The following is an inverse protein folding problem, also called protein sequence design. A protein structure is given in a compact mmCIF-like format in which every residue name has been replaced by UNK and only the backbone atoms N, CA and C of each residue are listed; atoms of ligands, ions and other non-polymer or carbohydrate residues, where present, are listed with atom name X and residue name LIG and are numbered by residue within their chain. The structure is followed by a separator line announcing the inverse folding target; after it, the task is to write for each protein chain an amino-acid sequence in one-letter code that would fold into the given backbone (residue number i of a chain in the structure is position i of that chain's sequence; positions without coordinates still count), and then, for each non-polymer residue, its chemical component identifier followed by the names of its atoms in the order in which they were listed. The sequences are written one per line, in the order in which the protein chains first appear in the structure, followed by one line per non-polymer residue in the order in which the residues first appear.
data_IF_037384591845
#
_entry.id   IF_037384591845
#
_cell.length_a   1.000
_cell.length_b   1.000
_cell.length_c   1.000
_cell.angle_alpha   90.00
_cell.angle_beta   90.00
_cell.angle_gamma   90.00
#
_symmetry.space_group_name_H-M   'P 1'
#
loop_
_entity.id
_entity.type
_entity.pdbx_description
1 polymer ?
#
# COMPACT_ATOMS: atom_id res chain seq x y z
N UNK A 1 22.94 28.93 2.36
CA UNK A 1 22.05 29.30 1.02
C UNK A 1 21.03 28.04 0.60
N UNK A 2 19.80 28.36 1.70
CA UNK A 2 19.01 27.57 1.14
C UNK A 2 17.84 27.71 -0.49
N UNK A 3 18.56 26.91 -1.34
CA UNK A 3 18.31 26.70 -2.87
C UNK A 3 16.85 26.40 -2.68
N UNK A 4 15.85 27.20 -2.85
CA UNK A 4 14.70 26.48 -3.36
C UNK A 4 14.92 25.90 -4.75
N UNK A 5 14.28 24.61 -4.73
CA UNK A 5 13.95 24.02 -6.41
C UNK A 5 13.10 24.35 -6.36
N UNK A 6 12.88 24.60 -7.95
CA UNK A 6 11.65 25.67 -8.66
C UNK A 6 10.23 24.52 -8.69
N UNK A 7 9.48 25.29 -8.20
CA UNK A 7 7.85 24.26 -7.67
C UNK A 7 7.45 24.04 -9.49
N UNK A 8 7.06 22.69 -9.20
CA UNK A 8 7.01 21.25 -10.67
C UNK A 8 5.05 22.22 -10.45
N UNK A 9 4.80 23.08 -12.13
CA UNK A 9 3.31 22.60 -11.95
C UNK A 9 3.13 22.30 -13.18
N UNK A 10 2.58 21.00 -13.36
CA UNK A 10 2.27 19.72 -14.36
C UNK A 10 0.25 20.40 -14.95
N UNK A 11 0.24 20.53 -16.43
CA UNK A 11 -0.87 20.80 -16.89
C UNK A 11 -1.77 20.20 -17.16
N UNK A 12 -1.67 18.49 -16.50
CA UNK A 12 -2.08 17.52 -16.16
C UNK A 12 -2.14 16.76 -14.94
N UNK A 13 -2.60 16.16 -14.51
CA UNK A 13 -2.08 15.22 -13.10
C UNK A 13 -0.91 14.45 -13.14
N UNK A 14 0.30 14.27 -13.01
CA UNK A 14 0.58 12.89 -12.90
C UNK A 14 0.13 11.28 -12.64
N UNK A 15 0.45 10.54 -13.66
CA UNK A 15 0.11 9.18 -13.36
C UNK A 15 1.30 8.36 -12.58
N UNK A 16 0.68 7.33 -12.03
CA UNK A 16 1.77 6.44 -11.54
C UNK A 16 1.56 4.83 -11.35
N UNK A 17 2.05 4.57 -10.51
CA UNK A 17 1.50 2.89 -10.45
C UNK A 17 2.21 2.48 -9.14
N UNK A 18 1.23 1.28 -8.44
CA UNK A 18 1.15 1.06 -7.41
C UNK A 18 0.94 -0.29 -7.29
N UNK A 19 1.14 -1.11 -6.23
CA UNK A 19 0.06 -2.52 -5.79
C UNK A 19 -0.33 -2.04 -4.45
N UNK A 20 -1.45 -2.75 -4.20
CA UNK A 20 -1.94 -3.16 -3.07
C UNK A 20 -3.17 -3.94 -2.69
N UNK A 21 -3.77 -4.46 -1.97
CA UNK A 21 -4.64 -5.72 -1.21
C UNK A 21 -6.37 -4.81 -1.71
N UNK A 22 -7.08 -5.16 -2.02
CA UNK A 22 -8.32 -5.28 -2.85
C UNK A 22 -8.95 -5.68 -1.41
N UNK A 23 -9.67 -4.83 -0.56
CA UNK A 23 -10.45 -5.34 0.07
C UNK A 23 -12.13 -5.00 0.31
N UNK A 24 -13.03 -5.37 0.71
CA UNK A 24 -14.36 -5.22 0.98
C UNK A 24 -14.96 -5.02 2.66
N UNK A 25 -15.82 -4.36 2.91
CA UNK A 25 -16.24 -4.18 4.09
C UNK A 25 -16.89 -5.11 4.66
N UNK A 26 -17.19 -5.20 5.92
CA UNK A 26 -17.80 -6.58 6.41
C UNK A 26 -18.84 -6.68 6.46
N UNK A 27 -19.91 -5.60 5.85
CA UNK A 27 -21.30 -5.63 5.44
C UNK A 27 -21.45 -5.77 3.98
N UNK A 28 -19.99 -5.74 3.39
CA UNK A 28 -20.05 -6.28 1.91
C UNK A 28 -20.39 -5.13 0.68
N UNK A 29 -20.67 -3.59 1.41
CA UNK A 29 -21.37 -2.42 1.16
C UNK A 29 -20.21 -1.72 0.41
N UNK A 30 -19.24 -1.66 0.51
CA UNK A 30 -17.72 -0.93 0.14
C UNK A 30 -16.97 -1.51 -0.30
N UNK A 31 -15.82 -0.91 -1.17
CA UNK A 31 -14.85 -1.79 -1.92
C UNK A 31 -13.60 -0.52 -1.82
N UNK A 32 -12.62 -1.02 -1.33
CA UNK A 32 -11.32 -0.31 -1.45
C UNK A 32 -10.21 -1.03 -1.44
N UNK A 33 -8.95 -0.54 -0.95
CA UNK A 33 -7.92 -1.43 -1.27
C UNK A 33 -6.91 -0.46 0.24
N UNK A 34 -5.91 -1.67 0.66
CA UNK A 34 -4.96 -1.16 1.63
C UNK A 34 -3.63 -1.42 1.22
N UNK A 35 -3.11 -0.56 1.56
CA UNK A 35 -1.68 -0.49 0.78
C UNK A 35 -0.59 -1.71 1.36
N UNK A 36 0.80 -2.11 0.84
CA UNK A 36 0.99 -2.99 1.21
C UNK A 36 2.69 -2.69 1.98
N UNK A 37 2.90 -1.26 2.05
CA UNK A 37 3.96 -0.91 2.96
C UNK A 37 2.96 -0.58 4.88
N UNK A 38 4.58 0.28 5.13
CA UNK A 38 3.85 0.88 6.29
C UNK A 38 1.91 1.80 6.82
N UNK A 39 1.98 2.43 5.79
CA UNK A 39 0.53 2.86 5.10
C UNK A 39 -0.22 1.91 5.13
N UNK A 40 -0.89 0.50 5.03
CA UNK A 40 -1.68 -0.37 4.90
C UNK A 40 -2.50 -0.73 6.70
N UNK A 41 -2.01 -0.23 7.00
CA UNK A 41 -3.19 -0.03 8.23
C UNK A 41 -4.19 0.41 8.26
N UNK A 42 -4.77 0.71 7.20
CA UNK A 42 -6.15 1.91 6.94
C UNK A 42 -6.38 1.60 5.98
N UNK A 43 -7.44 0.98 5.34
CA UNK A 43 -8.07 0.56 4.08
C UNK A 43 -8.17 1.98 3.77
N UNK A 44 -8.75 2.32 2.31
CA UNK A 44 -8.98 3.59 1.85
C UNK A 44 -9.57 3.09 0.42
N UNK A 45 -10.28 4.68 -0.06
CA UNK A 45 -11.53 4.55 -1.18
C UNK A 45 -10.64 4.30 -2.51
N UNK A 46 -11.16 4.38 -3.64
CA UNK A 46 -10.51 4.79 -4.71
C UNK A 46 -10.04 6.46 -4.91
N UNK A 47 -10.79 7.40 -4.76
CA UNK A 47 -10.54 8.08 -4.51
C UNK A 47 -10.26 9.21 -2.97
N UNK A 48 -9.01 9.51 -2.65
CA UNK A 48 -8.63 9.18 -1.30
C UNK A 48 -8.05 10.45 -0.79
N UNK A 49 -7.84 11.19 0.73
CA UNK A 49 -6.97 11.92 0.84
C UNK A 49 -5.65 10.99 1.82
N UNK A 50 -4.09 11.35 2.13
CA UNK A 50 -3.52 10.94 2.76
C UNK A 50 -3.75 11.49 4.22
N UNK A 51 -3.50 10.75 4.93
CA UNK A 51 -2.93 11.37 6.79
C UNK A 51 -1.90 11.05 7.32
N UNK A 52 -1.77 11.43 8.34
CA UNK A 52 -0.45 11.11 8.60
C UNK A 52 -0.39 9.67 9.57
N UNK A 53 0.19 8.77 9.77
CA UNK A 53 -0.18 7.29 10.10
C UNK A 53 -0.50 7.65 11.81
N UNK A 54 1.00 8.42 12.08
CA UNK A 54 1.24 8.84 12.80
C UNK A 54 0.80 9.90 13.92
N UNK A 55 -0.50 10.43 13.36
CA UNK A 55 -1.46 11.11 14.18
C UNK A 55 -0.72 12.71 14.37
N UNK A 56 0.39 12.62 13.51
CA UNK A 56 1.07 14.13 14.06
C UNK A 56 0.36 15.40 13.32
N UNK A 57 -0.04 16.47 13.56
CA UNK A 57 -0.35 17.81 13.23
C UNK A 57 0.15 18.31 11.86
N UNK A 58 0.54 17.86 11.15
CA UNK A 58 0.61 18.54 9.70
C UNK A 58 0.49 17.77 7.99
N UNK A 59 0.16 18.60 7.32
CA UNK A 59 0.08 18.56 5.90
C UNK A 59 0.46 17.21 5.25
N UNK A 60 0.01 16.46 4.97
CA UNK A 60 0.59 15.21 4.09
C UNK A 60 0.35 15.84 2.89
N UNK A 61 1.36 15.63 1.64
CA UNK A 61 3.10 14.76 2.32
C UNK A 61 3.56 15.93 2.94
N UNK A 62 4.32 15.74 4.35
CA UNK A 62 5.47 15.86 4.62
C UNK A 62 6.26 15.81 4.71
N UNK A 63 7.72 16.83 4.21
CA UNK A 63 8.87 16.61 4.19
C UNK A 63 9.82 15.40 5.08
N UNK A 64 10.00 15.85 5.68
CA UNK A 64 10.49 15.01 7.47
C UNK A 64 9.22 13.79 7.72
N UNK A 65 8.43 13.67 7.21
CA UNK A 65 7.68 12.21 7.60
C UNK A 65 7.31 11.92 6.61
N UNK A 66 6.73 10.64 6.46
CA UNK A 66 6.67 9.37 5.93
C UNK A 66 5.03 9.28 5.42
N UNK A 67 4.30 9.85 6.06
CA UNK A 67 3.10 10.64 5.56
C UNK A 67 2.71 10.69 3.50
N UNK A 68 1.73 10.31 2.98
CA UNK A 68 1.34 10.34 1.77
C UNK A 68 0.90 8.91 1.34
N UNK A 69 0.47 8.57 -0.05
CA UNK A 69 0.54 7.84 -0.77
C UNK A 69 1.58 7.81 -1.34
N UNK A 70 2.18 6.63 -1.67
CA UNK A 70 3.94 6.34 -2.44
C UNK A 70 3.27 5.76 -4.22
N UNK A 71 3.83 6.01 -5.21
CA UNK A 71 3.73 5.53 -6.48
C UNK A 71 4.97 5.21 -7.12
N UNK A 72 4.93 4.32 -7.98
CA UNK A 72 6.53 4.49 -9.19
C UNK A 72 6.49 5.28 -10.06
N UNK A 73 6.95 6.00 -10.73
CA UNK A 73 6.27 6.25 -12.27
C UNK A 73 6.05 5.12 -13.39
N UNK A 74 6.90 4.00 -13.15
CA UNK A 74 6.57 2.97 -14.35
C UNK A 74 5.79 1.62 -13.83
N UNK A 75 5.13 1.32 -15.07
CA UNK A 75 4.34 0.29 -14.69
C UNK A 75 5.01 -1.41 -14.13
N UNK A 76 5.98 -1.23 -15.12
CA UNK A 76 6.97 -2.81 -15.17
C UNK A 76 7.50 -2.81 -13.54
N UNK A 77 8.32 -1.95 -13.06
CA UNK A 77 8.63 -1.53 -11.76
C UNK A 77 7.29 -2.08 -10.79
N UNK A 78 6.25 -1.65 -10.85
CA UNK A 78 5.16 -1.89 -9.70
C UNK A 78 4.77 -3.46 -10.21
N UNK A 79 4.89 -3.71 -11.41
CA UNK A 79 4.34 -5.32 -11.46
C UNK A 79 5.75 -5.79 -10.97
N UNK A 80 6.88 -5.93 -10.92
CA UNK A 80 7.74 -6.81 -10.67
C UNK A 80 7.52 -6.76 -8.96
N UNK A 81 6.83 -5.80 -8.16
CA UNK A 81 7.15 -6.06 -6.64
C UNK A 81 5.60 -7.03 -6.52
N UNK A 82 5.08 -7.49 -7.61
CA UNK A 82 4.03 -8.17 -7.24
C UNK A 82 5.11 -10.33 -7.67
N UNK A 83 5.58 -9.72 -7.81
CA UNK A 83 7.02 -11.70 -8.25
C UNK A 83 7.18 -12.07 -6.15
N UNK A 84 7.40 -10.88 -5.40
CA UNK A 84 7.55 -11.49 -3.95
C UNK A 84 6.35 -12.18 -3.57
N UNK A 85 6.74 -13.10 -2.69
CA UNK A 85 5.34 -14.06 -2.05
C UNK A 85 3.85 -13.18 -1.11
N UNK A 86 4.71 -12.34 -0.56
CA UNK A 86 3.76 -11.29 0.46
C UNK A 86 2.92 -10.41 -0.43
N UNK A 87 3.20 -10.45 -1.76
CA UNK A 87 2.42 -9.53 -2.52
C UNK A 87 1.78 -9.67 -3.54
N UNK A 88 1.69 -11.24 -3.97
CA UNK A 88 1.91 -12.03 -5.04
C UNK A 88 0.19 -11.79 -5.22
N UNK A 89 -1.03 -11.33 -4.53
CA UNK A 89 -2.25 -11.80 -3.95
C UNK A 89 -3.00 -9.82 -4.68
N UNK A 90 -1.68 -8.88 -4.34
CA UNK A 90 -2.03 -7.71 -4.61
C UNK A 90 -2.62 -7.10 -5.54
N UNK A 91 -3.09 -6.19 -6.38
CA UNK A 91 -3.10 -5.73 -7.31
C UNK A 91 -2.71 -4.90 -7.84
N UNK A 92 -2.32 -4.71 -9.07
CA UNK A 92 -1.56 -3.43 -9.80
C UNK A 92 -2.73 -2.34 -9.69
N UNK A 93 -2.04 -1.16 -9.26
CA UNK A 93 -3.12 0.02 -9.68
C UNK A 93 -2.35 0.92 -10.14
N UNK A 94 -3.11 1.47 -11.03
CA UNK A 94 -3.05 2.71 -12.12
C UNK A 94 -3.48 4.24 -11.06
N UNK A 95 -2.87 5.07 -10.63
CA UNK A 95 -3.06 6.47 -9.90
C UNK A 95 -2.81 7.95 -10.71
N UNK A 96 -4.16 8.66 -10.74
CA UNK A 96 -3.61 9.66 -10.99
C UNK A 96 -3.62 10.65 -9.74
N UNK A 97 -1.83 10.98 -9.28
CA UNK A 97 -1.46 11.62 -8.55
C UNK A 97 -2.29 13.05 -8.15
N UNK A 98 -3.02 13.54 -7.22
CA UNK A 98 -3.91 14.79 -7.22
C UNK A 98 -3.39 15.00 -5.73
N UNK A 99 -3.42 15.97 -5.71
CA UNK A 99 -2.89 17.72 -4.80
C UNK A 99 -1.44 17.82 -4.28
N UNK A 100 -1.00 18.17 -3.61
CA UNK A 100 0.25 18.22 -3.17
C UNK A 100 1.02 16.88 -3.14
N UNK A 101 2.42 16.87 -4.28
CA UNK A 101 3.30 15.76 -4.08
C UNK A 101 4.46 16.36 -4.40
N UNK A 102 5.54 15.25 -3.79
CA UNK A 102 7.13 15.54 -3.23
C UNK A 102 7.43 14.05 -4.49
N UNK A 103 8.29 14.78 -5.89
CA UNK A 103 8.92 13.89 -6.71
C UNK A 103 10.51 13.31 -5.96
N UNK A 104 10.31 11.94 -6.49
CA UNK A 104 11.36 11.38 -6.62
C UNK A 104 12.00 10.75 -8.33
N UNK A 105 12.94 10.32 -7.69
CA UNK A 105 13.85 9.44 -9.03
C UNK A 105 12.89 8.47 -9.14
N UNK A 106 12.63 7.34 -8.56
CA UNK A 106 11.45 6.65 -8.56
C UNK A 106 10.35 7.02 -8.47
N UNK A 107 9.44 8.07 -8.20
CA UNK A 107 8.00 8.30 -8.56
C UNK A 107 7.67 9.16 -6.92
N UNK A 108 6.47 9.29 -6.91
CA UNK A 108 5.94 10.44 -5.81
C UNK A 108 5.44 10.35 -4.48
N UNK A 109 5.39 10.99 -3.78
CA UNK A 109 4.67 10.47 -2.50
C UNK A 109 3.81 11.74 -2.47
N UNK A 110 2.42 11.42 -2.66
CA UNK A 110 1.21 12.39 -2.67
C UNK A 110 0.38 12.28 -1.83
N UNK A 111 -0.60 13.80 -1.80
CA UNK A 111 -1.33 14.16 -1.04
C UNK A 111 -3.13 13.28 -1.00
N UNK A 112 -3.30 13.32 -2.35
CA UNK A 112 -4.20 12.60 -2.82
C UNK A 112 -4.69 11.61 -3.91
N UNK A 113 -5.47 10.55 -4.28
CA UNK A 113 -4.89 9.49 -5.43
C UNK A 113 -6.46 9.83 -5.92
N UNK A 114 -7.00 9.05 -7.33
CA UNK A 114 -7.45 8.93 -7.67
C UNK A 114 -6.92 7.29 -8.41
N UNK A 115 -7.26 6.14 -7.94
CA UNK A 115 -7.20 4.97 -8.65
C UNK A 115 -8.08 4.42 -10.17
N UNK A 116 -7.39 4.74 -11.45
CA UNK A 116 -8.14 4.28 -12.19
C UNK A 116 -8.29 2.84 -12.57
N UNK A 117 -7.57 2.13 -12.67
CA UNK A 117 -7.30 1.15 -13.60
C UNK A 117 -6.77 0.03 -12.01
N UNK A 118 -7.52 -1.02 -11.66
CA UNK A 118 -6.89 -2.04 -10.67
C UNK A 118 -6.54 -3.71 -11.62
N UNK A 119 -5.77 -4.10 -12.06
CA UNK A 119 -5.45 -5.46 -12.19
C UNK A 119 -4.74 -6.19 -11.29
N UNK A 120 -5.77 -7.50 -11.31
CA UNK A 120 -6.02 -8.29 -10.47
C UNK A 120 -5.24 -9.21 -11.37
N UNK A 121 -4.04 -10.10 -10.28
CA UNK A 121 -3.29 -11.54 -10.76
C UNK A 121 -4.15 -12.68 -10.62
N UNK A 122 -3.55 -13.79 -12.07
CA UNK A 122 -4.09 -15.01 -11.47
C UNK A 122 -4.40 -15.21 -10.51
N UNK A 123 -5.37 -16.34 -10.49
CA UNK A 123 -5.48 -17.59 -9.16
C UNK A 123 -4.54 -17.99 -8.87
N UNK A 124 -4.24 -18.31 -7.66
CA UNK A 124 -3.29 -19.35 -7.33
C UNK A 124 -2.81 -20.65 -8.36
N UNK A 125 -4.31 -21.44 -8.89
CA UNK A 125 -3.86 -22.38 -9.54
C UNK A 125 -3.50 -22.08 -11.14
N UNK A 126 -3.06 -20.31 -11.01
CA UNK A 126 -2.43 -19.99 -12.48
C UNK A 126 -3.89 -19.70 -13.51
N UNK A 127 -4.92 -20.02 -12.89
CA UNK A 127 -6.02 -19.59 -14.11
C UNK A 127 -6.36 -18.19 -13.48
N UNK A 128 -7.00 -17.66 -15.45
CA UNK A 128 -6.97 -15.97 -15.11
C UNK A 128 -8.40 -15.88 -14.14
N UNK A 129 -7.94 -15.09 -12.89
CA UNK A 129 -9.13 -14.70 -12.27
C UNK A 129 -10.21 -14.35 -12.47
N UNK A 130 -11.56 -14.44 -12.49
CA UNK A 130 -13.22 -14.06 -12.56
C UNK A 130 -14.05 -13.13 -11.24
N UNK A 131 -13.02 -13.29 -10.02
CA UNK A 131 -13.84 -12.36 -9.08
C UNK A 131 -12.39 -12.40 -7.55
N UNK A 132 -12.90 -11.70 -6.79
CA UNK A 132 -12.21 -11.30 -5.79
C UNK A 132 -12.85 -12.56 -4.31
N UNK A 133 -12.15 -13.12 -4.09
CA UNK A 133 -12.45 -14.10 -2.64
C UNK A 133 -11.93 -13.72 -1.84
N UNK A 134 -12.19 -13.79 -0.38
CA UNK A 134 -11.67 -13.59 0.99
C UNK A 134 -10.57 -14.51 0.96
N UNK A 135 -9.14 -13.57 1.23
CA UNK A 135 -7.77 -13.88 1.70
C UNK A 135 -7.03 -14.47 3.17
N UNK A 136 -8.24 -14.94 3.36
CA UNK A 136 -8.21 -15.69 5.23
C UNK A 136 -7.82 -14.27 6.03
N UNK A 137 -7.56 -12.92 5.93
CA UNK A 137 -6.89 -12.11 6.43
C UNK A 137 -7.77 -10.73 6.46
N UNK A 138 -7.67 -9.78 7.45
CA UNK A 138 -8.05 -8.52 7.18
C UNK A 138 -7.54 -7.36 7.77
N UNK A 139 -8.56 -6.03 8.11
CA UNK A 139 -8.59 -5.12 9.23
C UNK A 139 -9.78 -5.17 9.96
N UNK A 140 -9.72 -4.53 10.94
CA UNK A 140 -11.13 -4.46 11.82
C UNK A 140 -12.52 -3.62 11.01
N UNK A 141 -13.10 -4.42 10.46
CA UNK A 141 -14.39 -4.40 9.67
C UNK A 141 -13.66 -4.50 8.10
N UNK A 142 -12.85 -4.96 7.62
CA UNK A 142 -12.68 -5.17 6.54
C UNK A 142 -11.78 -6.47 6.11
N UNK A 143 -12.56 -7.26 5.27
CA UNK A 143 -11.48 -8.27 4.59
C UNK A 143 -10.70 -8.51 3.76
N UNK A 144 -9.73 -8.37 3.50
CA UNK A 144 -8.94 -8.55 2.13
C UNK A 144 -9.03 -9.72 1.54
N UNK A 145 -9.27 -9.83 0.02
CA UNK A 145 -9.23 -9.78 -1.14
C UNK A 145 -8.31 -10.87 -2.02
N UNK A 146 -8.45 -12.04 -2.60
CA UNK A 146 -7.55 -12.50 -3.38
C UNK A 146 -7.96 -12.71 -4.94
N UNK A 147 -7.21 -12.46 -6.17
CA UNK A 147 -7.76 -13.02 -7.35
C UNK A 147 -7.98 -14.68 -7.30
N UNK A 148 -9.00 -14.96 -8.08
CA UNK A 148 -9.52 -16.11 -7.57
C UNK A 148 -10.42 -16.78 -9.51
N UNK A 149 -10.23 -17.71 -9.60
CA UNK A 149 -11.21 -18.14 -10.81
C UNK A 149 -12.38 -19.20 -10.35
N UNK A 150 -12.99 -19.30 -11.44
CA UNK A 150 -14.78 -19.68 -11.28
C UNK A 150 -14.55 -21.41 -10.54
N UNK A 151 -13.15 -21.75 -10.65
CA UNK A 151 -12.83 -22.96 -10.63
C UNK A 151 -12.70 -23.62 -8.77
N UNK A 152 -11.87 -22.57 -8.39
CA UNK A 152 -11.13 -22.00 -7.49
C UNK A 152 -12.50 -21.28 -6.36
N UNK A 153 -13.41 -20.79 -6.33
CA UNK A 153 -14.36 -20.16 -5.34
C UNK A 153 -14.96 -20.63 -4.66
N UNK A 154 -15.42 -22.03 -4.79
CA UNK A 154 -16.75 -22.81 -4.43
C UNK A 154 -16.48 -22.20 -2.93
N UNK A 155 -17.32 -22.10 -1.99
CA UNK A 155 -17.68 -21.89 -0.81
C UNK A 155 -16.90 -20.71 -0.32
N UNK A 156 -16.84 -19.45 -0.93
CA UNK A 156 -16.08 -18.84 -0.10
C UNK A 156 -16.85 -17.23 -0.50
N UNK A 157 -16.65 -16.42 0.34
CA UNK A 157 -17.10 -14.64 0.23
C UNK A 157 -16.40 -14.66 -1.00
N UNK A 158 -16.64 -14.11 -1.79
CA UNK A 158 -16.24 -13.68 -3.02
C UNK A 158 -16.92 -12.39 -3.49
N UNK A 159 -16.78 -11.56 -4.64
CA UNK A 159 -16.84 -10.29 -5.40
C UNK A 159 -16.61 -10.58 -6.76
N UNK A 160 -17.08 -10.60 -7.94
CA UNK A 160 -16.87 -10.72 -9.08
C UNK A 160 -15.97 -9.21 -9.24
N UNK A 161 -15.37 -9.28 -10.48
CA UNK A 161 -14.70 -8.22 -10.38
C UNK A 161 -15.48 -6.39 -10.96
N UNK A 162 -16.51 -7.12 -11.56
CA UNK A 162 -17.54 -6.01 -12.29
C UNK A 162 -18.17 -5.36 -10.54
N UNK A 163 -18.44 -5.94 -9.80
CA UNK A 163 -19.43 -5.56 -8.58
C UNK A 163 -18.37 -5.03 -7.37
N UNK A 164 -17.02 -5.47 -7.78
CA UNK A 164 -15.88 -4.86 -6.89
C UNK A 164 -15.82 -3.69 -7.18
N UNK A 165 -15.97 -3.14 -8.70
CA UNK A 165 -15.61 -1.93 -9.19
C UNK A 165 -16.88 -1.28 -8.61
N UNK A 166 -18.26 -1.73 -8.98
CA UNK A 166 -18.99 -1.06 -8.82
C UNK A 166 -18.93 -0.25 -7.09
N UNK A 167 -18.85 -0.83 -6.41
CA UNK A 167 -18.63 -1.01 -4.91
C UNK A 167 -17.85 0.02 -4.76
N UNK A 168 -16.57 -0.23 -5.33
CA UNK A 168 -15.53 1.10 -5.08
C UNK A 168 -15.53 2.20 -5.72
N UNK A 169 -16.95 2.22 -6.76
CA UNK A 169 -17.06 3.40 -6.91
C UNK A 169 -16.04 4.38 -8.02
N UNK A 170 -15.84 5.88 -8.25
CA UNK A 170 -15.33 6.54 -8.99
C UNK A 170 -14.79 6.60 -10.44
N UNK A 171 -15.67 5.96 -10.78
CA UNK A 171 -15.09 5.00 -12.07
C UNK A 171 -14.32 4.01 -12.10
N UNK A 172 -13.73 3.26 -11.34
CA UNK A 172 -12.91 2.33 -10.96
C UNK A 172 -13.16 1.38 -12.09
N UNK A 173 -12.01 1.03 -12.90
CA UNK A 173 -11.91 -0.13 -13.94
C UNK A 173 -11.08 -1.11 -13.30
N UNK A 174 -11.78 -2.73 -12.84
CA UNK A 174 -11.16 -3.97 -12.62
C UNK A 174 -10.72 -4.62 -13.58
N UNK A 175 -9.46 -5.29 -13.90
CA UNK A 175 -9.38 -6.19 -14.97
C UNK A 175 -8.65 -7.15 -14.67
N UNK A 176 -9.04 -8.36 -15.17
CA UNK A 176 -7.95 -9.38 -14.85
C UNK A 176 -6.46 -9.49 -15.87
N UNK A 177 -5.71 -9.43 -14.90
CA UNK A 177 -4.23 -9.81 -15.98
C UNK A 177 -4.39 -11.27 -16.31
N UNK A 178 -3.56 -10.75 -18.04
CA UNK A 178 -2.91 -12.06 -18.41
C UNK A 178 -1.60 -12.44 -17.96
N UNK A 179 -1.58 -13.56 -17.57
CA UNK A 179 -0.17 -13.96 -16.87
C UNK A 179 0.84 -13.55 -17.80
N UNK A 180 1.86 -12.87 -17.12
CA UNK A 180 2.92 -12.03 -17.57
C UNK A 180 4.04 -13.41 -18.87
N UNK A 181 4.34 -12.89 -19.92
CA UNK A 181 5.05 -13.45 -20.44
C UNK A 181 6.25 -13.47 -19.34
N UNK A 182 7.46 -14.19 -19.74
CA UNK A 182 8.42 -13.98 -18.36
C UNK A 182 9.91 -12.92 -18.19
N UNK A 183 9.68 -11.87 -18.04
CA UNK A 183 10.62 -11.08 -17.45
C UNK A 183 11.96 -10.90 -17.50
N UNK A 184 12.62 -10.81 -18.31
CA UNK A 184 14.53 -11.29 -18.35
C UNK A 184 15.18 -10.70 -16.89
N UNK A 185 16.19 -11.41 -17.14
CA UNK A 185 16.90 -11.72 -15.81
C UNK A 185 17.54 -10.44 -15.08
N UNK A 186 17.62 -8.92 -15.74
CA UNK A 186 18.04 -7.54 -15.80
C UNK A 186 16.97 -7.43 -14.61
N UNK A 187 15.52 -7.26 -14.85
CA UNK A 187 14.68 -7.27 -14.16
C UNK A 187 14.50 -7.12 -12.63
N UNK A 188 14.92 -8.78 -12.73
CA UNK A 188 14.76 -9.29 -11.50
C UNK A 188 16.04 -9.14 -10.86
N UNK A 189 16.99 -8.73 -11.17
CA UNK A 189 18.49 -8.37 -10.23
C UNK A 189 18.14 -7.14 -9.99
N UNK A 190 17.64 -5.93 -10.28
CA UNK A 190 17.43 -4.99 -10.19
C UNK A 190 15.61 -4.62 -8.80
N UNK A 191 15.37 -5.44 -9.02
CA UNK A 191 13.53 -5.96 -7.94
C UNK A 191 13.95 -6.72 -7.01
N UNK A 192 14.96 -7.22 -6.52
CA UNK A 192 15.98 -7.78 -5.50
C UNK A 192 16.41 -6.76 -4.85
N UNK A 193 17.46 -5.77 -5.47
CA UNK A 193 18.20 -4.82 -4.85
C UNK A 193 16.90 -3.54 -3.79
N UNK A 194 15.57 -3.42 -4.29
CA UNK A 194 14.67 -2.75 -4.56
C UNK A 194 14.10 -3.62 -2.63
N UNK A 195 13.38 -4.32 -3.29
CA UNK A 195 13.29 -5.73 -1.97
C UNK A 195 14.47 -5.57 -0.71
N UNK A 196 15.57 -5.69 -0.85
CA UNK A 196 16.51 -5.71 0.24
C UNK A 196 16.67 -4.41 0.77
N UNK A 197 16.66 -2.78 0.21
CA UNK A 197 16.26 -1.90 0.46
C UNK A 197 15.03 -1.55 1.37
N UNK A 198 14.06 -2.37 1.23
CA UNK A 198 12.86 -1.93 1.84
C UNK A 198 12.66 -2.94 2.96
N UNK A 199 13.25 -3.88 3.24
CA UNK A 199 13.17 -4.82 4.13
C UNK A 199 14.46 -4.30 4.94
N UNK A 200 15.30 -3.27 4.62
CA UNK A 200 16.36 -3.04 5.34
C UNK A 200 15.84 -1.60 6.31
N UNK A 201 14.83 -0.85 5.15
CA UNK A 201 14.52 0.41 5.86
C UNK A 201 13.47 -0.18 7.13
N UNK A 202 12.46 -1.30 6.75
CA UNK A 202 11.65 -1.74 7.83
C UNK A 202 12.01 -2.39 8.98
N UNK A 203 13.50 -2.77 8.79
CA UNK A 203 14.25 -3.36 9.69
C UNK A 203 14.89 -2.20 11.09
N UNK A 204 15.55 -0.97 10.21
CA UNK A 204 15.70 0.07 10.70
C UNK A 204 14.57 0.67 11.45
N UNK A 205 13.28 0.82 10.90
CA UNK A 205 12.55 0.95 11.46
C UNK A 205 11.91 0.34 13.15
N UNK A 206 11.46 -0.85 12.81
CA UNK A 206 11.71 -1.59 13.86
C UNK A 206 12.55 -1.69 15.36
N UNK A 207 13.55 -1.65 14.68
CA UNK A 207 14.80 -0.95 15.24
C UNK A 207 14.86 -0.19 16.28
N UNK A 208 14.53 1.39 15.65
CA UNK A 208 14.37 1.88 16.28
C UNK A 208 12.99 2.44 16.98
N UNK A 209 11.89 1.51 16.72
CA UNK A 209 10.78 1.71 17.61
C UNK A 209 11.36 0.67 19.18
N UNK A 210 12.16 -0.16 18.72
CA UNK A 210 12.29 -1.17 20.08
C UNK A 210 13.21 -0.70 21.07
N UNK A 211 14.36 0.35 20.48
CA UNK A 211 14.89 1.43 20.98
C UNK A 211 14.35 2.79 22.25
N UNK A 212 13.33 3.12 20.98
CA UNK A 212 12.07 3.89 21.69
C UNK A 212 11.26 3.38 22.95
N UNK A 213 10.83 2.16 22.56
CA UNK A 213 10.10 1.41 23.54
C UNK A 213 11.06 1.00 25.00
N UNK A 214 12.21 0.64 25.41
CA UNK A 214 13.68 0.77 26.20
C UNK A 214 13.76 1.58 26.22
N UNK A 215 13.74 2.64 26.14
CA UNK A 215 13.94 4.35 26.92
C UNK A 215 12.43 4.16 27.87
N UNK A 216 11.39 4.47 27.02
CA UNK A 216 10.42 4.55 27.50
C UNK A 216 9.94 3.55 28.87
N UNK A 217 10.57 1.98 28.75
CA UNK A 217 10.46 1.20 29.87
C UNK A 217 11.87 1.63 31.10
N UNK A 218 12.74 2.22 30.29
CA UNK A 218 14.05 2.70 31.68
C UNK A 218 13.12 3.92 32.34
N UNK A 219 12.86 4.73 31.97
CA UNK A 219 12.19 6.21 32.51
C UNK A 219 11.18 5.56 33.42
N UNK A 220 10.70 4.30 33.25
CA UNK A 220 9.52 4.06 34.05
C UNK A 220 10.32 3.04 35.21
N UNK A 221 10.86 2.61 35.18
CA UNK A 221 11.90 1.75 36.06
C UNK A 221 12.87 3.06 36.97
N UNK A 222 13.47 3.75 36.52
CA UNK A 222 13.69 5.16 37.18
C UNK A 222 12.87 5.49 38.18
N UNK A 223 11.51 5.52 38.08
CA UNK A 223 10.43 5.99 38.63
C UNK A 223 9.90 5.09 39.84
N UNK A 224 10.68 4.12 40.36
CA UNK A 224 10.15 3.17 41.04
C UNK A 224 10.80 3.47 42.79
N UNK A 225 10.69 3.31 43.92
CA UNK A 225 9.88 4.04 44.81
C UNK A 225 11.49 4.35 46.04
N UNK A 226 11.53 5.36 45.61
CA UNK A 226 12.73 6.29 46.25
C UNK A 226 11.99 7.44 47.21
N UNK A 227 10.86 6.52 48.06
CA UNK A 227 10.32 7.43 48.82
C UNK A 227 9.61 6.60 50.33
N UNK A 228 10.77 6.60 51.06
CA UNK A 228 10.66 5.83 52.78
C UNK A 228 11.86 6.11 53.35
N UNK A 229 11.90 7.54 54.08
CA UNK A 229 12.71 8.61 54.73
C UNK A 229 13.00 8.23 56.24
N UNK A 230 14.39 7.75 56.45
CA UNK A 230 15.09 8.40 57.54
C UNK A 230 13.91 8.04 58.81
N UNK A 231 14.23 6.96 59.51
CA UNK A 231 14.54 6.61 61.23
C UNK A 231 15.86 6.98 61.37
#
# INVERSE_FOLDING_TARGET
MRLRLPEERPTEPPTGYKIAHPVLSHDGTRAGFTGVSLGGALPYGVLADASCVYGLRHQAPHRRCDCGFHCVHDRTTAEALLCTAEHRAAALLEVTVLGRYLRFELGFRYARQRVRTATVGPCTCGAVASALADAGWGRPGWRALAPSCAGCLRGRTSVSLASFARLAGEGLRVVAGRGSEAATDAEVAATADLGVRELTAEAALLQARLDWFQTQLARLGERGPEAGSQG
#
